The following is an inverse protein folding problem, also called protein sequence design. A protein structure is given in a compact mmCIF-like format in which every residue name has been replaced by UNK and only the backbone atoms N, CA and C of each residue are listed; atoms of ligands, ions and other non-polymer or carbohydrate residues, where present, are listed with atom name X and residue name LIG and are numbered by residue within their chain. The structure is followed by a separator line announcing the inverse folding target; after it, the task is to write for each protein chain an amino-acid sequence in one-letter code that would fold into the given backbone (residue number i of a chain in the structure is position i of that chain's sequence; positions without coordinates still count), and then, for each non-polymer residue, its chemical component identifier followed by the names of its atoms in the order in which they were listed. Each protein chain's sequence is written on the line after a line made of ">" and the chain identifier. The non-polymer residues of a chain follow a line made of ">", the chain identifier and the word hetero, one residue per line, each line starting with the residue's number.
data_IF_570206798267
#
_entry.id   IF_570206798267
#
_cell.length_a   1.000
_cell.length_b   1.000
_cell.length_c   1.000
_cell.angle_alpha   90.00
_cell.angle_beta   90.00
_cell.angle_gamma   90.00
#
_symmetry.space_group_name_H-M   'P 1'
#
loop_
_entity.id
_entity.type
_entity.pdbx_description
1 polymer ?
#
# COMPACT_ATOMS: atom_id res chain seq x y z
N UNK A 1 10.86 -16.81 13.29
CA UNK A 1 10.22 -16.30 12.19
C UNK A 1 9.07 -15.69 11.63
N UNK A 2 8.48 -14.86 11.55
CA UNK A 2 6.97 -14.32 11.61
C UNK A 2 6.95 -13.71 9.53
N UNK A 3 5.90 -14.08 8.67
CA UNK A 3 5.49 -13.19 7.86
C UNK A 3 4.38 -12.40 7.91
N UNK A 4 3.76 -12.06 9.21
CA UNK A 4 2.40 -11.69 9.21
C UNK A 4 2.41 -9.79 8.73
N UNK A 5 3.71 -9.98 9.07
CA UNK A 5 4.14 -7.76 8.80
C UNK A 5 4.27 -7.47 7.22
N UNK A 6 4.06 -6.88 6.42
CA UNK A 6 4.60 -6.84 5.10
C UNK A 6 5.79 -6.11 4.74
N UNK A 7 6.56 -5.36 5.67
CA UNK A 7 7.60 -5.37 5.65
C UNK A 7 8.83 -5.56 6.78
N UNK A 8 10.22 -5.68 6.65
CA UNK A 8 11.19 -6.71 7.09
C UNK A 8 11.57 -5.79 7.93
N UNK A 9 11.88 -6.55 9.49
CA UNK A 9 12.29 -6.04 10.08
C UNK A 9 12.75 -7.31 11.43
N UNK A 10 13.48 -6.98 12.58
CA UNK A 10 14.22 -7.52 13.36
C UNK A 10 14.16 -6.83 14.66
N UNK A 11 13.28 -7.66 15.87
CA UNK A 11 13.27 -7.29 17.10
C UNK A 11 14.19 -8.62 17.98
N UNK A 12 15.32 -8.42 18.83
CA UNK A 12 15.69 -9.52 19.62
C UNK A 12 15.96 -10.92 18.64
N UNK A 13 15.40 -11.52 18.72
CA UNK A 13 15.30 -12.90 18.51
C UNK A 13 14.22 -13.23 17.54
N UNK A 14 13.53 -12.11 16.94
CA UNK A 14 11.99 -12.46 16.30
C UNK A 14 12.25 -11.39 15.03
N UNK A 15 12.23 -12.31 13.77
CA UNK A 15 12.87 -12.01 12.53
C UNK A 15 11.39 -11.84 11.98
N UNK A 16 10.51 -10.64 11.27
CA UNK A 16 9.84 -10.44 10.52
C UNK A 16 10.65 -10.20 9.25
N UNK A 17 9.74 -11.41 8.46
CA UNK A 17 10.39 -12.16 6.84
C UNK A 17 10.42 -10.54 6.19
N UNK A 18 8.67 -10.07 6.20
CA UNK A 18 8.33 -9.30 5.18
C UNK A 18 7.63 -9.96 4.23
N UNK A 19 7.01 -9.71 3.11
CA UNK A 19 6.33 -10.15 1.63
C UNK A 19 7.34 -9.87 0.71
N UNK A 20 7.26 -11.21 0.06
CA UNK A 20 7.87 -10.77 -0.99
C UNK A 20 8.28 -10.73 -2.22
N UNK A 21 6.79 -9.73 -2.57
CA UNK A 21 6.48 -8.68 -3.38
C UNK A 21 5.43 -7.87 -2.99
N UNK A 22 5.32 -6.83 -3.65
CA UNK A 22 4.25 -5.26 -2.89
C UNK A 22 2.48 -6.45 -3.76
N UNK A 23 1.84 -5.92 -2.23
CA UNK A 23 0.49 -6.41 -2.45
C UNK A 23 -0.51 -5.30 -2.80
N UNK A 24 0.19 -4.37 -1.94
CA UNK A 24 -0.87 -2.87 -1.63
C UNK A 24 -0.20 -1.62 -2.22
N UNK A 25 -1.00 -0.69 -2.29
CA UNK A 25 -0.53 0.80 -2.30
C UNK A 25 0.84 1.54 -1.19
N UNK A 26 0.48 0.62 -0.12
CA UNK A 26 1.32 0.62 0.94
C UNK A 26 2.55 0.14 1.01
N UNK A 27 2.67 -0.67 0.07
CA UNK A 27 4.03 -1.39 -0.33
C UNK A 27 5.18 -0.76 -1.40
N UNK A 28 4.43 0.37 -1.75
CA UNK A 28 5.24 1.25 -2.36
C UNK A 28 6.62 1.61 -1.74
N UNK A 29 7.95 1.69 -2.76
CA UNK A 29 8.93 1.64 -2.03
C UNK A 29 9.60 0.86 -1.22
N UNK A 30 8.70 0.07 -0.38
CA UNK A 30 9.01 -0.83 0.32
C UNK A 30 9.94 -1.74 -0.13
N UNK A 31 10.96 -1.95 -0.16
CA UNK A 31 11.92 -3.58 -0.72
C UNK A 31 11.78 -4.56 0.13
N UNK A 32 11.20 -5.62 -0.75
CA UNK A 32 10.83 -6.68 -1.05
C UNK A 32 12.17 -7.81 -0.74
N UNK A 33 11.51 -8.86 -0.57
CA UNK A 33 12.65 -9.85 0.07
C UNK A 33 12.12 -11.27 -0.05
N UNK A 34 12.57 -12.20 -0.49
CA UNK A 34 12.84 -13.81 -0.11
C UNK A 34 13.93 -13.97 0.54
N UNK A 35 14.09 -15.43 1.17
CA UNK A 35 14.84 -15.70 2.29
C UNK A 35 15.53 -16.75 2.13
N UNK A 36 16.61 -17.46 2.46
CA UNK A 36 17.31 -18.28 2.20
C UNK A 36 17.68 -18.72 3.84
N UNK A 37 17.63 -19.39 4.02
CA UNK A 37 17.42 -20.07 5.65
C UNK A 37 18.69 -21.20 5.53
N UNK A 38 19.85 -21.21 6.03
CA UNK A 38 20.52 -22.08 6.15
C UNK A 38 20.22 -23.10 7.46
N UNK A 39 20.00 -24.15 7.23
CA UNK A 39 19.55 -25.42 8.39
C UNK A 39 20.59 -25.34 9.43
N UNK A 40 21.74 -25.51 9.07
CA UNK A 40 22.59 -26.28 9.90
C UNK A 40 23.09 -24.67 10.59
N UNK A 41 23.89 -23.46 9.86
CA UNK A 41 24.42 -22.29 10.70
C UNK A 41 22.94 -21.61 11.25
N UNK A 42 21.63 -21.58 11.03
CA UNK A 42 20.94 -21.03 11.00
C UNK A 42 20.95 -19.89 10.60
N UNK A 43 21.41 -19.07 9.65
CA UNK A 43 21.83 -18.07 9.34
C UNK A 43 20.52 -17.68 8.09
N UNK A 44 19.87 -16.45 7.82
CA UNK A 44 19.07 -16.11 7.16
C UNK A 44 19.83 -15.17 6.38
N UNK A 45 19.51 -15.38 4.83
CA UNK A 45 20.38 -14.84 4.14
C UNK A 45 18.95 -13.55 3.00
N UNK A 46 18.59 -12.64 3.36
CA UNK A 46 17.70 -12.09 2.27
C UNK A 46 18.01 -11.97 1.17
N UNK A 47 17.30 -12.12 0.35
CA UNK A 47 17.69 -11.62 -1.37
C UNK A 47 16.31 -11.14 -2.06
N UNK A 48 16.70 -9.40 -2.43
CA UNK A 48 16.12 -9.03 -2.54
C UNK A 48 15.01 -8.96 -4.38
N UNK A 49 13.96 -8.87 -4.21
CA UNK A 49 13.30 -9.00 -5.04
C UNK A 49 13.30 -7.53 -5.94
N UNK A 50 13.53 -7.56 -7.12
CA UNK A 50 13.39 -6.51 -8.22
C UNK A 50 12.09 -5.89 -8.82
N UNK A 51 11.04 -7.10 -8.88
CA UNK A 51 10.00 -6.75 -9.11
C UNK A 51 9.23 -5.85 -8.17
N UNK A 52 8.95 -4.91 -9.05
CA UNK A 52 7.63 -4.04 -8.40
C UNK A 52 6.41 -3.95 -9.08
N UNK A 53 5.15 -3.86 -8.28
CA UNK A 53 4.04 -4.38 -8.89
C UNK A 53 2.97 -3.14 -8.58
N UNK A 54 3.06 -2.06 -7.93
CA UNK A 54 2.83 -0.75 -7.93
C UNK A 54 3.79 0.50 -8.33
N UNK A 55 3.49 1.61 -9.14
CA UNK A 55 4.11 3.06 -9.02
C UNK A 55 3.17 3.68 -8.65
N UNK A 56 3.80 5.20 -8.26
CA UNK A 56 3.17 6.36 -8.05
C UNK A 56 3.92 7.30 -8.67
N UNK A 57 3.17 7.88 -10.04
CA UNK A 57 4.08 8.71 -10.53
C UNK A 57 3.80 10.12 -10.13
N UNK A 58 4.21 11.11 -10.24
CA UNK A 58 4.10 12.40 -9.76
C UNK A 58 4.02 13.61 -10.95
N UNK A 59 2.97 14.14 -11.61
CA UNK A 59 3.37 14.30 -12.97
C UNK A 59 3.52 16.10 -12.27
N UNK A 60 4.57 16.43 -12.63
CA UNK A 60 4.76 18.16 -12.90
C UNK A 60 5.77 18.71 -13.96
N UNK A 61 4.62 19.17 -15.31
CA UNK A 61 5.50 19.76 -16.10
C UNK A 61 6.28 21.32 -16.42
N UNK A 62 6.43 21.91 -14.87
CA UNK A 62 6.73 22.84 -14.52
C UNK A 62 8.83 22.51 -13.99
N UNK A 63 8.79 21.08 -13.77
CA UNK A 63 10.14 20.58 -13.18
C UNK A 63 10.56 19.30 -14.52
N UNK A 64 9.83 18.79 -14.72
CA UNK A 64 9.79 17.73 -15.97
C UNK A 64 9.06 17.63 -17.42
N UNK A 65 10.02 17.39 -18.50
CA UNK A 65 9.66 17.42 -19.93
C UNK A 65 9.11 15.86 -20.22
N UNK A 66 7.84 15.63 -19.83
CA UNK A 66 7.07 14.52 -20.07
C UNK A 66 7.00 13.52 -21.60
N UNK A 67 7.62 15.02 -22.63
CA UNK A 67 7.41 14.29 -24.07
C UNK A 67 8.98 12.86 -23.96
N UNK A 68 9.68 12.96 -23.11
CA UNK A 68 11.06 12.39 -23.10
C UNK A 68 11.33 10.85 -22.07
N UNK A 69 9.85 11.21 -21.00
CA UNK A 69 9.81 9.87 -20.66
C UNK A 69 9.62 8.27 -20.98
N UNK A 70 10.22 7.94 -20.67
CA UNK A 70 10.13 6.00 -21.14
C UNK A 70 8.90 5.60 -19.88
N UNK A 71 8.08 5.35 -20.71
CA UNK A 71 6.55 4.63 -20.52
C UNK A 71 6.97 3.33 -20.62
N UNK A 72 8.16 3.01 -21.31
CA UNK A 72 7.84 1.55 -20.88
C UNK A 72 8.23 0.46 -20.10
N UNK A 73 8.56 1.55 -18.76
CA UNK A 73 9.05 1.07 -17.30
C UNK A 73 7.88 0.54 -16.55
N UNK A 74 6.58 1.38 -17.32
CA UNK A 74 5.68 1.03 -16.67
C UNK A 74 4.82 -0.15 -16.99
N UNK A 75 4.96 -1.05 -18.13
CA UNK A 75 4.48 -1.95 -18.10
C UNK A 75 4.30 -2.80 -17.18
N UNK A 76 3.28 -3.76 -17.21
CA UNK A 76 2.51 -4.67 -16.12
C UNK A 76 2.40 -4.24 -14.84
N UNK A 77 2.05 -3.05 -14.70
CA UNK A 77 2.26 -2.35 -13.55
C UNK A 77 0.60 -1.25 -13.33
N UNK A 78 0.42 -1.71 -11.73
CA UNK A 78 -0.90 -0.53 -11.08
C UNK A 78 0.05 1.14 -11.22
N UNK A 79 -0.50 1.84 -11.73
CA UNK A 79 -0.02 3.12 -11.68
C UNK A 79 -1.07 4.19 -10.87
N UNK A 80 -0.74 4.82 -10.13
CA UNK A 80 -1.06 5.96 -9.80
C UNK A 80 -0.34 7.00 -10.14
N UNK A 81 -0.95 7.59 -11.40
CA UNK A 81 -1.03 8.93 -11.78
C UNK A 81 -1.54 10.40 -10.92
N UNK A 82 -0.51 11.06 -9.96
CA UNK A 82 -0.42 12.01 -8.91
C UNK A 82 -0.36 13.07 -9.76
N UNK A 83 -1.31 14.34 -10.24
CA UNK A 83 -1.19 15.70 -11.03
C UNK A 83 -0.67 16.79 -10.03
N UNK A 84 0.35 17.31 -9.60
CA UNK A 84 0.85 18.39 -9.34
C UNK A 84 0.66 20.19 -9.89
N UNK A 85 0.93 19.58 -10.76
CA UNK A 85 1.08 21.51 -12.12
C UNK A 85 0.81 20.76 -13.78
N UNK A 86 -0.04 21.33 -14.18
CA UNK A 86 -0.45 20.83 -15.52
C UNK A 86 -0.25 22.01 -16.23
N UNK A 87 0.44 22.39 -16.62
CA UNK A 87 0.18 23.93 -17.34
C UNK A 87 0.08 23.94 -18.86
N UNK A 88 1.08 22.89 -19.28
CA UNK A 88 0.48 22.32 -21.02
C UNK A 88 -0.11 20.62 -21.03
N UNK A 89 -1.66 21.49 -20.98
CA UNK A 89 -2.57 20.46 -21.03
C UNK A 89 -2.12 19.28 -22.61
N UNK A 90 -1.36 20.21 -23.51
CA UNK A 90 -1.35 19.24 -24.62
C UNK A 90 -0.33 18.17 -24.29
N UNK A 91 0.69 18.80 -23.71
CA UNK A 91 1.99 17.52 -23.11
C UNK A 91 1.53 16.29 -22.25
N UNK A 92 0.55 17.17 -21.43
CA UNK A 92 -0.23 16.27 -20.23
C UNK A 92 -0.96 15.11 -21.08
N UNK A 93 -2.27 15.68 -22.04
CA UNK A 93 -2.29 14.30 -22.48
C UNK A 93 -2.30 13.43 -23.42
N UNK A 94 -0.51 13.98 -24.06
CA UNK A 94 0.35 12.92 -24.93
C UNK A 94 0.99 11.73 -23.96
N UNK A 95 1.00 12.68 -22.51
CA UNK A 95 1.75 11.34 -21.65
C UNK A 95 0.88 10.38 -21.21
N UNK A 96 -0.58 10.68 -20.98
CA UNK A 96 -1.75 10.17 -20.75
C UNK A 96 -1.80 9.00 -21.62
N UNK A 97 -2.22 9.03 -22.81
CA UNK A 97 -2.20 8.49 -23.93
C UNK A 97 -1.01 7.61 -24.03
N UNK A 98 0.23 7.92 -23.73
CA UNK A 98 1.27 6.96 -23.78
C UNK A 98 1.28 6.18 -22.93
N UNK A 99 0.88 6.60 -21.66
CA UNK A 99 0.78 5.25 -20.44
C UNK A 99 -0.64 4.37 -21.24
N UNK A 100 -1.53 5.45 -21.82
CA UNK A 100 -2.49 3.83 -21.99
C UNK A 100 -2.67 3.29 -23.73
N UNK A 101 -1.29 3.13 -23.77
CA UNK A 101 -0.92 2.57 -25.23
C UNK A 101 0.24 1.64 -24.87
N UNK A 102 0.81 1.60 -22.92
CA UNK A 102 0.92 0.24 -22.69
C UNK A 102 -0.03 -1.01 -22.40
N UNK A 103 0.53 -1.88 -21.86
CA UNK A 103 0.01 -2.64 -21.38
C UNK A 103 0.34 -2.49 -19.64
N UNK A 104 -0.80 -1.65 -18.87
CA UNK A 104 -1.07 -1.62 -17.83
C UNK A 104 -1.63 -2.44 -16.83
N UNK A 105 -1.81 -2.72 -15.74
CA UNK A 105 -3.23 -3.72 -15.14
C UNK A 105 -4.01 -2.40 -14.42
N UNK A 106 -3.72 -1.58 -14.17
CA UNK A 106 -4.34 -0.51 -14.09
C UNK A 106 -3.86 1.42 -14.27
N UNK A 107 -3.86 2.06 -14.49
CA UNK A 107 -4.19 3.31 -14.47
C UNK A 107 -5.22 4.48 -13.81
N UNK A 108 -4.68 4.83 -12.91
CA UNK A 108 -5.35 5.82 -12.15
C UNK A 108 -4.98 7.33 -11.93
N UNK A 109 -5.89 8.38 -11.96
CA UNK A 109 -5.05 9.31 -12.22
C UNK A 109 -6.10 10.51 -11.43
N UNK A 110 -5.08 10.99 -10.25
CA UNK A 110 -5.82 11.59 -9.31
C UNK A 110 -5.13 13.17 -9.82
N UNK A 111 -6.35 14.27 -10.22
CA UNK A 111 -6.11 15.46 -11.07
C UNK A 111 -5.96 16.56 -10.15
N UNK A 112 -5.85 16.23 -8.86
CA UNK A 112 -5.18 17.17 -7.65
C UNK A 112 -4.52 16.06 -6.38
N UNK A 113 -3.33 17.01 -5.79
CA UNK A 113 -2.77 16.72 -5.05
C UNK A 113 -4.31 16.56 -3.84
N UNK A 114 -4.84 16.84 -3.68
CA UNK A 114 -5.72 16.89 -2.57
C UNK A 114 -6.67 15.90 -2.49
N UNK A 115 -6.97 15.43 -3.77
CA UNK A 115 -7.76 14.19 -4.16
C UNK A 115 -7.08 12.88 -4.03
N UNK A 116 -5.76 13.40 -4.07
CA UNK A 116 -4.81 11.73 -3.91
C UNK A 116 -4.59 12.21 -2.21
N UNK A 117 -4.88 12.74 -1.71
CA UNK A 117 -4.46 12.87 -0.11
C UNK A 117 -6.39 12.49 0.37
N UNK A 118 -7.34 12.71 -0.29
CA UNK A 118 -8.51 12.30 0.47
C UNK A 118 -8.85 10.44 0.18
N UNK A 119 -8.39 10.30 -1.28
CA UNK A 119 -8.21 8.60 -1.52
C UNK A 119 -6.98 8.00 -0.89
N UNK A 120 -6.09 8.34 -0.29
CA UNK A 120 -5.33 7.88 0.30
C UNK A 120 -6.06 7.79 1.89
N UNK A 121 -6.43 8.55 1.92
CA UNK A 121 -6.65 8.74 3.39
C UNK A 121 -7.97 7.86 3.73
N UNK A 122 -8.70 7.65 2.53
CA UNK A 122 -9.99 6.49 2.15
C UNK A 122 -9.58 5.17 2.30
N UNK A 123 -8.47 5.12 1.67
CA UNK A 123 -7.57 3.73 1.63
C UNK A 123 -7.36 3.32 3.22
N UNK A 124 -6.42 4.34 3.55
CA UNK A 124 -5.86 3.49 4.93
C UNK A 124 -7.16 4.24 5.84
N UNK A 125 -8.46 4.86 5.97
CA UNK A 125 -9.61 4.67 6.70
C UNK A 125 -10.11 3.67 6.25
N UNK A 126 -10.30 2.70 4.93
CA UNK A 126 -10.88 1.46 4.11
C UNK A 126 -10.67 0.77 5.01
N UNK A 127 -9.30 0.44 5.62
CA UNK A 127 -8.54 -0.30 6.67
C UNK A 127 -8.84 -0.61 8.07
N UNK A 128 -8.86 0.56 8.54
CA UNK A 128 -9.51 0.97 9.44
C UNK A 128 -10.82 0.74 10.06
N UNK A 129 -11.70 1.15 9.33
CA UNK A 129 -13.04 1.79 9.45
C UNK A 129 -13.56 0.52 9.03
N UNK A 130 -13.00 -0.71 7.83
CA UNK A 130 -13.71 -2.05 7.65
C UNK A 130 -13.05 -2.91 9.07
N UNK A 131 -12.08 -2.94 9.58
CA UNK A 131 -11.78 -3.62 11.02
C UNK A 131 -12.83 -3.50 11.63
N UNK A 132 -13.07 -2.40 12.33
CA UNK A 132 -14.10 -1.27 13.27
C UNK A 132 -15.46 -1.80 12.83
N UNK A 133 -15.92 -1.98 11.46
CA UNK A 133 -17.69 -2.11 11.00
C UNK A 133 -17.36 -3.71 11.05
N UNK A 134 -16.47 -4.30 10.77
CA UNK A 134 -16.44 -5.68 10.86
C UNK A 134 -16.69 -6.35 12.32
N UNK A 135 -15.81 -5.27 13.12
CA UNK A 135 -16.04 -6.07 14.85
C UNK A 135 -17.65 -5.83 15.03
N UNK A 136 -17.89 -4.48 14.49
CA UNK A 136 -19.26 -3.96 15.21
C UNK A 136 -20.63 -5.09 14.57
N UNK A 137 -20.35 -5.61 13.10
CA UNK A 137 -21.17 -6.60 12.38
C UNK A 137 -21.00 -7.83 12.98
N UNK A 138 -19.79 -8.36 13.46
CA UNK A 138 -19.42 -9.50 13.98
C UNK A 138 -20.78 -9.55 16.06
N UNK A 139 -20.23 -8.23 16.60
CA UNK A 139 -21.04 -8.46 17.51
C UNK A 139 -22.38 -8.37 17.85
N UNK A 140 -22.98 -7.89 16.43
CA UNK A 140 -24.52 -7.68 16.30
C UNK A 140 -24.93 -8.88 15.88
N UNK A 141 -24.45 -10.01 15.06
CA UNK A 141 -24.53 -11.39 14.32
C UNK A 141 -24.44 -12.44 15.76
N UNK A 142 -23.91 -11.97 16.44
CA UNK A 142 -23.46 -12.97 17.93
C UNK A 142 -24.99 -13.08 18.80
N UNK A 143 -25.60 -13.85 18.75
CA UNK A 143 -26.92 -14.05 19.81
C UNK A 143 -26.01 -14.34 21.62
N UNK A 144 -26.32 -13.11 21.54
CA UNK A 144 -25.58 -12.74 23.56
C UNK A 144 -26.78 -11.72 24.20
N UNK A 145 -27.01 -12.61 25.77
CA UNK A 145 -27.65 -11.70 26.41
C UNK A 145 -26.65 -10.44 27.41
N UNK A 146 -25.37 -10.14 26.47
CA UNK A 146 -25.07 -9.45 26.94
C UNK A 146 -25.10 -7.59 26.00
N UNK A 147 -25.16 -6.68 27.04
CA UNK A 147 -24.65 -5.19 26.15
C UNK A 147 -24.19 -5.19 25.01
N UNK A 148 -24.09 -5.55 23.80
CA UNK A 148 -23.79 -5.31 22.61
C UNK A 148 -23.22 -3.81 22.70
N UNK A 149 -23.61 -2.86 22.67
CA UNK A 149 -22.87 -1.55 22.72
C UNK A 149 -21.70 -1.30 23.62
N UNK A 150 -22.03 -2.26 25.03
CA UNK A 150 -20.70 -2.68 25.74
C UNK A 150 -19.51 -3.15 24.95
N UNK A 151 -19.88 -4.43 24.67
CA UNK A 151 -19.02 -5.18 23.41
C UNK A 151 -18.18 -4.35 22.86
N UNK A 152 -18.84 -3.57 21.85
CA UNK A 152 -18.19 -2.81 21.03
C UNK A 152 -17.16 -1.51 21.45
N UNK A 153 -17.69 -1.06 22.29
CA UNK A 153 -16.66 0.04 22.86
C UNK A 153 -15.53 -0.74 23.78
N UNK A 154 -15.56 -1.77 24.08
CA UNK A 154 -14.53 -1.93 24.72
C UNK A 154 -13.40 -2.87 23.78
N UNK A 155 -14.06 -3.57 22.81
CA UNK A 155 -13.24 -4.34 21.45
C UNK A 155 -12.41 -2.86 20.45
N UNK A 156 -13.38 -2.26 20.45
CA UNK A 156 -12.73 -0.85 19.84
C UNK A 156 -11.46 -0.14 20.99
N UNK A 157 -11.94 -0.36 22.31
CA UNK A 157 -10.52 0.06 22.74
C UNK A 157 -9.49 -0.69 23.11
N UNK A 158 -9.70 -2.15 23.10
CA UNK A 158 -8.43 -3.35 22.99
C UNK A 158 -7.84 -3.18 21.42
N UNK A 159 -8.58 -3.00 20.94
CA UNK A 159 -8.04 -2.60 19.13
C UNK A 159 -7.12 -1.32 18.90
N UNK A 160 -7.55 -0.38 19.45
CA UNK A 160 -6.18 1.25 20.02
C UNK A 160 -5.27 0.71 20.78
N UNK A 161 -5.64 0.17 21.96
CA UNK A 161 -4.77 -0.56 22.92
C UNK A 161 -3.24 -1.28 22.06
N UNK A 162 -4.31 -2.07 21.27
CA UNK A 162 -3.15 -3.23 20.19
C UNK A 162 -2.56 -2.48 19.50
N UNK A 163 -3.15 -1.41 18.94
CA UNK A 163 -2.11 -0.80 17.68
C UNK A 163 -1.21 0.11 18.37
N UNK A 164 -1.33 0.57 19.76
CA UNK A 164 -0.55 1.61 20.21
C UNK A 164 0.62 0.48 20.90
N UNK A 165 0.71 -0.56 20.98
CA UNK A 165 1.34 -1.45 21.63
C UNK A 165 2.47 -2.25 19.72
N UNK A 166 2.36 -1.91 19.29
CA UNK A 166 3.26 -2.35 17.64
C UNK A 166 3.81 -1.12 17.32
N UNK A 167 4.41 -0.33 17.89
CA UNK A 167 5.35 1.12 17.98
C UNK A 167 6.67 0.34 18.37
#
# INVERSE_FOLDING_TARGET
>A
LSGHFHTKSSRDNIHYLGCQMEFTWADVDDPKYFHILDTETREITPVRNPITMFKKVIYDDTTTDYTKVDVKQFEKKFIKLIVINKNDLYMFDQFVDRLQSIETYELKIAESFEEYLGESVEDEKISLEDTNQLLDSYVEAVDTDLDKEHIKIELRKLYTEAQNLEV
#
